data_IF_256579485376
#
_entry.id   IF_256579485376
#
_cell.length_a   1.000
_cell.length_b   1.000
_cell.length_c   1.000
_cell.angle_alpha   90.00
_cell.angle_beta   90.00
_cell.angle_gamma   90.00
#
_symmetry.space_group_name_H-M   'P 1'
#
loop_
_entity.id
_entity.type
_entity.pdbx_description
1 polymer ?
#
# COMPACT_ATOMS: atom_id res chain seq x y z
N UNK A 1 32.61 35.96 -26.56
CA UNK A 1 32.00 35.05 -25.67
C UNK A 1 33.08 34.09 -24.79
N UNK A 2 33.36 34.51 -23.64
CA UNK A 2 34.84 33.76 -23.11
C UNK A 2 34.34 32.46 -22.41
N UNK A 3 35.47 31.70 -22.88
CA UNK A 3 35.46 30.20 -22.66
C UNK A 3 34.63 30.12 -21.29
N UNK A 4 34.74 30.58 -20.17
CA UNK A 4 33.99 30.72 -18.81
C UNK A 4 32.33 30.88 -19.30
N UNK A 5 32.20 31.69 -20.13
CA UNK A 5 30.75 31.88 -20.46
C UNK A 5 30.47 30.35 -20.92
N UNK A 6 30.54 29.80 -21.80
CA UNK A 6 30.30 28.53 -21.97
C UNK A 6 30.11 27.48 -21.13
N UNK A 7 31.28 27.42 -20.30
CA UNK A 7 31.22 26.28 -19.02
C UNK A 7 29.88 26.45 -18.48
N UNK A 8 29.66 27.72 -17.80
CA UNK A 8 28.50 28.37 -17.09
C UNK A 8 27.16 27.65 -17.42
N UNK A 9 27.20 27.99 -18.92
CA UNK A 9 26.09 27.93 -20.01
C UNK A 9 25.93 25.82 -19.92
N UNK A 10 26.61 25.23 -20.25
CA UNK A 10 26.84 23.99 -20.01
C UNK A 10 26.32 23.42 -18.71
N UNK A 11 27.07 23.95 -17.88
CA UNK A 11 26.39 23.76 -15.87
C UNK A 11 25.25 23.91 -16.02
N UNK A 12 24.85 24.83 -16.15
CA UNK A 12 23.42 25.84 -16.14
C UNK A 12 22.26 24.40 -16.63
N UNK A 13 22.59 23.85 -17.99
CA UNK A 13 21.53 23.38 -18.93
C UNK A 13 21.64 21.52 -18.12
N UNK A 14 22.96 21.37 -17.97
CA UNK A 14 22.91 20.18 -17.17
C UNK A 14 22.55 19.88 -16.32
N UNK A 15 21.87 20.96 -14.81
CA UNK A 15 21.33 21.09 -13.54
C UNK A 15 20.19 21.06 -14.32
N UNK A 16 19.77 22.00 -14.92
CA UNK A 16 18.38 21.95 -15.63
C UNK A 16 17.56 20.81 -16.07
N UNK A 17 18.47 19.95 -16.78
CA UNK A 17 18.15 18.32 -17.48
C UNK A 17 18.61 17.41 -16.22
N UNK A 18 18.77 17.94 -15.28
CA UNK A 18 19.36 16.40 -13.78
C UNK A 18 17.75 15.91 -13.69
N UNK A 19 17.36 15.23 -14.29
CA UNK A 19 15.86 14.33 -13.44
C UNK A 19 16.73 13.73 -12.37
N UNK A 20 15.94 13.77 -10.86
CA UNK A 20 17.11 13.29 -9.70
C UNK A 20 16.68 11.89 -10.03
N UNK A 21 17.72 10.79 -9.41
CA UNK A 21 17.23 9.68 -9.96
C UNK A 21 16.30 9.26 -8.79
N UNK A 22 15.08 8.32 -8.65
CA UNK A 22 14.19 7.95 -7.85
C UNK A 22 15.08 6.91 -7.32
N UNK A 23 15.08 6.52 -6.07
CA UNK A 23 15.25 5.00 -5.94
C UNK A 23 13.27 4.17 -5.86
N UNK A 24 13.96 3.06 -6.39
CA UNK A 24 12.79 2.13 -6.34
C UNK A 24 11.85 1.81 -4.91
N UNK A 25 10.42 2.19 -5.41
CA UNK A 25 9.54 2.10 -4.21
C UNK A 25 9.57 0.65 -3.55
N UNK A 26 10.55 0.32 -2.80
CA UNK A 26 10.12 -1.04 -2.59
C UNK A 26 9.74 -1.53 -1.58
N UNK A 27 8.89 -0.35 -0.43
CA UNK A 27 7.69 -0.49 0.68
C UNK A 27 6.85 -0.45 0.18
N UNK A 28 6.29 0.31 -1.15
CA UNK A 28 4.76 0.72 -1.58
C UNK A 28 4.90 -0.96 -2.44
N UNK A 29 5.59 -1.28 -3.26
CA UNK A 29 5.85 -2.84 -3.74
C UNK A 29 5.42 -4.20 -3.34
N UNK A 30 6.23 -4.01 -1.65
CA UNK A 30 5.94 -5.45 -0.92
C UNK A 30 4.75 -4.93 -0.06
N UNK A 31 3.85 -4.03 -0.16
CA UNK A 31 2.45 -3.68 0.70
C UNK A 31 1.55 -4.35 -0.60
N UNK A 32 1.84 -3.61 -1.68
CA UNK A 32 0.57 -4.02 -3.09
C UNK A 32 1.11 -5.60 -3.28
N UNK A 33 2.15 -6.17 -3.06
CA UNK A 33 2.24 -8.05 -3.11
C UNK A 33 1.42 -8.19 -2.00
N UNK A 34 1.38 -7.53 -0.88
CA UNK A 34 0.62 -8.48 0.47
C UNK A 34 -0.92 -7.94 0.46
N UNK A 35 -1.05 -6.58 -0.17
CA UNK A 35 -2.69 -6.45 -0.67
C UNK A 35 -2.98 -7.65 -2.07
N UNK A 36 -2.43 -7.51 -2.79
CA UNK A 36 -2.78 -8.94 -3.86
C UNK A 36 -3.02 -10.09 -3.14
N UNK A 37 -2.22 -10.61 -2.59
CA UNK A 37 -2.27 -12.08 -1.76
C UNK A 37 -3.25 -12.05 -0.89
N UNK A 38 -3.67 -11.27 0.41
CA UNK A 38 -4.89 -11.26 1.04
C UNK A 38 -6.20 -11.28 -0.30
N UNK A 39 -6.43 -10.05 -0.95
CA UNK A 39 -7.12 -10.40 -2.06
C UNK A 39 -7.68 -11.52 -2.57
N UNK A 40 -6.31 -12.36 -3.37
CA UNK A 40 -6.45 -13.54 -3.74
C UNK A 40 -6.72 -14.66 -3.00
N UNK A 41 -6.42 -14.71 -1.58
CA UNK A 41 -7.20 -15.62 -0.33
C UNK A 41 -8.38 -15.12 0.19
N UNK A 42 -8.58 -13.96 0.24
CA UNK A 42 -10.26 -13.47 0.25
C UNK A 42 -11.14 -14.16 -0.80
N UNK A 43 -10.90 -14.00 -1.96
CA UNK A 43 -11.95 -14.64 -2.88
C UNK A 43 -11.76 -16.31 -3.29
N UNK A 44 -10.43 -17.05 -2.93
CA UNK A 44 -10.45 -18.47 -3.25
C UNK A 44 -10.74 -18.83 -2.16
N UNK A 45 -10.66 -18.61 -0.49
CA UNK A 45 -11.36 -18.90 -0.21
C UNK A 45 -12.71 -18.56 1.07
N UNK A 46 -13.74 -18.92 0.69
CA UNK A 46 -14.92 -18.14 0.91
C UNK A 46 -14.87 -18.30 2.68
N UNK A 47 -14.68 -19.59 2.84
CA UNK A 47 -14.60 -19.87 4.16
C UNK A 47 -13.79 -18.58 5.68
N UNK A 48 -12.54 -18.51 4.98
CA UNK A 48 -11.66 -17.90 4.98
C UNK A 48 -12.16 -16.88 6.26
N UNK A 49 -12.96 -15.56 6.56
CA UNK A 49 -13.65 -14.80 7.66
C UNK A 49 -15.12 -15.50 7.98
N UNK A 50 -15.64 -16.45 7.45
CA UNK A 50 -17.26 -16.56 7.78
C UNK A 50 -16.76 -18.43 8.23
N UNK A 51 -16.03 -19.20 8.10
CA UNK A 51 -16.23 -20.83 9.17
C UNK A 51 -14.99 -20.78 9.76
N UNK A 52 -14.81 -19.68 10.60
CA UNK A 52 -13.74 -19.42 12.04
C UNK A 52 -14.85 -20.21 13.12
N UNK A 53 -15.02 -21.51 12.61
CA UNK A 53 -15.68 -22.35 13.89
C UNK A 53 -16.22 -22.13 15.12
N UNK A 54 -17.28 -22.41 15.03
CA UNK A 54 -17.96 -22.03 15.96
C UNK A 54 -18.36 -20.12 16.44
N UNK A 55 -19.05 -19.79 16.10
CA UNK A 55 -20.57 -18.51 16.29
C UNK A 55 -19.77 -17.42 16.36
N UNK A 56 -21.15 -16.48 16.09
CA UNK A 56 -20.52 -15.08 16.37
C UNK A 56 -19.55 -14.20 17.17
N UNK A 57 -18.92 -14.92 18.41
CA UNK A 57 -18.18 -14.49 18.73
C UNK A 57 -17.11 -14.50 18.44
N UNK A 58 -16.30 -15.00 17.07
CA UNK A 58 -14.95 -14.97 16.46
C UNK A 58 -14.66 -13.89 15.90
N UNK A 59 -13.40 -13.44 16.30
CA UNK A 59 -12.61 -12.32 15.83
C UNK A 59 -13.18 -11.93 13.84
N UNK A 60 -13.26 -12.74 13.39
CA UNK A 60 -13.89 -12.78 12.07
C UNK A 60 -15.13 -12.55 11.72
N UNK A 61 -16.34 -12.51 12.96
CA UNK A 61 -17.43 -12.12 12.76
C UNK A 61 -17.40 -10.64 13.11
N UNK A 62 -16.44 -9.66 13.62
CA UNK A 62 -16.71 -8.35 13.67
C UNK A 62 -15.98 -7.79 11.87
N UNK A 63 -15.55 -8.85 11.53
CA UNK A 63 -14.87 -7.69 9.73
C UNK A 63 -15.89 -8.27 9.12
N UNK A 64 -16.75 -9.55 9.20
CA UNK A 64 -18.01 -9.30 8.51
C UNK A 64 -19.57 -8.07 8.90
N UNK A 65 -19.34 -8.00 10.17
CA UNK A 65 -20.23 -6.52 10.72
C UNK A 65 -20.02 -5.53 9.41
N UNK A 66 -18.70 -4.96 9.70
CA UNK A 66 -17.81 -4.11 8.44
C UNK A 66 -18.26 -4.13 7.28
N UNK A 67 -17.69 -5.05 6.99
CA UNK A 67 -18.27 -5.40 5.34
C UNK A 67 -18.54 -6.85 4.74
N UNK A 68 -18.76 -7.57 4.19
CA UNK A 68 -19.31 -8.66 3.19
C UNK A 68 -17.77 -9.43 3.07
N UNK A 69 -17.06 -10.79 3.18
CA UNK A 69 -15.53 -11.31 2.53
C UNK A 69 -15.51 -11.00 1.54
N UNK A 70 -16.16 -10.25 0.19
CA UNK A 70 -16.21 -10.19 -1.22
C UNK A 70 -15.78 -8.63 -1.40
N UNK A 71 -16.12 -8.09 -0.59
CA UNK A 71 -15.96 -6.65 -0.46
C UNK A 71 -14.64 -6.04 0.03
N UNK A 72 -13.94 -6.49 0.98
CA UNK A 72 -12.82 -7.42 1.65
C UNK A 72 -11.59 -7.46 0.66
N UNK A 73 -11.92 -8.12 -0.43
CA UNK A 73 -11.35 -9.02 -0.91
C UNK A 73 -10.90 -8.10 -2.24
N UNK A 74 -12.12 -7.46 -2.31
CA UNK A 74 -12.24 -5.67 -3.81
C UNK A 74 -11.71 -4.80 -2.90
N UNK A 75 -11.63 -4.39 -2.10
CA UNK A 75 -10.52 -3.57 -1.39
C UNK A 75 -9.39 -3.60 -1.63
N UNK A 76 -8.52 -5.03 -1.28
CA UNK A 76 -7.84 -5.24 -1.03
C UNK A 76 -6.96 -5.19 -2.35
N UNK A 77 -7.79 -5.87 -3.00
CA UNK A 77 -7.16 -5.87 -4.95
C UNK A 77 -7.90 -4.69 -5.70
N UNK A 78 -8.29 -3.93 -4.94
CA UNK A 78 -8.54 -2.23 -6.05
C UNK A 78 -7.54 -1.62 -5.21
N UNK A 79 -6.82 -1.56 -3.95
CA UNK A 79 -5.99 -0.72 -3.24
C UNK A 79 -4.38 -1.27 -4.34
N UNK A 80 -4.32 -2.76 -4.34
CA UNK A 80 -2.90 -3.36 -4.71
C UNK A 80 -3.13 -2.82 -6.19
N UNK A 81 -3.98 -2.27 -7.04
CA UNK A 81 -4.31 -2.04 -8.35
C UNK A 81 -3.98 -0.79 -8.82
N UNK A 82 -4.65 0.00 -7.62
CA UNK A 82 -4.01 1.64 -7.63
C UNK A 82 -2.76 2.06 -7.55
N UNK A 83 -2.03 0.81 -6.71
CA UNK A 83 -0.63 1.68 -6.57
C UNK A 83 0.04 0.50 -7.39
N UNK A 84 -0.17 -0.80 -8.28
CA UNK A 84 0.02 -1.10 -9.28
C UNK A 84 0.35 -0.40 -10.48
N UNK A 85 -0.73 -0.01 -10.88
CA UNK A 85 -1.21 1.18 -12.24
C UNK A 85 -0.25 2.57 -11.55
N UNK A 86 -0.46 2.92 -10.57
CA UNK A 86 0.53 4.41 -10.18
C UNK A 86 1.34 4.65 -10.13
N UNK A 87 2.06 3.28 -10.03
CA UNK A 87 3.66 2.84 -9.83
C UNK A 87 4.19 3.23 -11.31
N UNK A 88 3.63 1.80 -12.56
CA UNK A 88 3.71 2.06 -13.58
C UNK A 88 3.95 3.33 -14.44
N UNK A 89 2.83 4.18 -14.11
CA UNK A 89 3.17 5.42 -14.97
C UNK A 89 3.45 6.56 -13.89
N UNK A 90 3.82 6.66 -12.77
CA UNK A 90 4.51 7.21 -11.89
C UNK A 90 3.39 8.65 -11.43
N UNK A 91 2.15 7.91 -11.46
CA UNK A 91 1.00 8.83 -10.81
C UNK A 91 1.14 8.91 -8.98
N UNK A 92 1.70 9.41 -8.66
CA UNK A 92 1.50 10.10 -7.12
C UNK A 92 0.08 9.95 -6.37
N UNK A 93 -1.17 11.01 -7.11
CA UNK A 93 -2.28 10.42 -6.87
C UNK A 93 -3.04 8.92 -6.70
N UNK A 94 -2.59 8.76 -7.85
CA UNK A 94 -2.78 6.81 -7.32
C UNK A 94 -2.16 6.09 -6.58
N UNK A 95 -1.00 6.23 -6.47
CA UNK A 95 -0.34 5.54 -5.21
C UNK A 95 -0.84 5.93 -4.30
N UNK A 96 -1.22 7.19 -3.80
CA UNK A 96 -1.21 7.80 -2.50
C UNK A 96 -2.67 7.27 -2.57
N UNK A 97 -3.48 7.29 -3.13
CA UNK A 97 -5.23 6.64 -2.89
C UNK A 97 -5.29 5.24 -2.69
N UNK A 98 -4.36 4.59 -3.14
CA UNK A 98 -4.32 3.11 -2.90
C UNK A 98 -3.56 2.82 -1.32
N UNK A 99 -2.53 3.86 -1.42
CA UNK A 99 -1.82 3.19 0.19
C UNK A 99 -3.27 4.26 1.05
N UNK A 100 -4.00 4.97 1.09
CA UNK A 100 -4.47 5.76 1.92
C UNK A 100 -5.91 4.22 2.30
N UNK A 101 -6.49 3.53 1.27
CA UNK A 101 -7.16 2.63 0.92
C UNK A 101 -6.30 1.69 2.39
N UNK A 102 -5.07 1.35 1.86
CA UNK A 102 -4.38 -0.01 2.36
C UNK A 102 -3.95 0.35 4.37
N UNK A 103 -3.76 1.63 4.10
CA UNK A 103 -3.49 2.26 5.35
C UNK A 103 -5.40 2.28 6.87
N UNK A 104 -6.80 2.10 5.86
CA UNK A 104 -7.93 2.52 6.54
C UNK A 104 -7.85 0.53 6.38
N UNK A 105 -7.96 -0.15 5.57
CA UNK A 105 -8.60 -1.33 5.42
C UNK A 105 -7.34 -2.20 6.55
N UNK A 106 -5.98 -2.22 6.55
CA UNK A 106 -4.95 -2.78 7.59
C UNK A 106 -5.36 -2.15 9.19
N UNK A 107 -5.43 -0.99 9.22
CA UNK A 107 -6.18 -0.67 10.48
C UNK A 107 -7.01 -1.50 10.69
N UNK A 108 -8.37 -1.53 10.33
CA UNK A 108 -9.63 -2.18 10.97
C UNK A 108 -9.04 -3.52 10.69
N UNK A 109 -8.51 -4.16 10.04
CA UNK A 109 -7.49 -5.80 10.75
C UNK A 109 -6.83 -5.59 11.92
N UNK A 110 -5.82 -4.84 12.08
CA UNK A 110 -5.12 -4.76 13.24
C UNK A 110 -6.38 -4.67 14.42
N UNK A 111 -7.21 -3.18 14.40
CA UNK A 111 -8.32 -3.64 16.07
C UNK A 111 -9.22 -4.29 16.13
N UNK A 112 -9.25 -5.18 14.80
CA UNK A 112 -10.41 -6.21 15.13
C UNK A 112 -9.74 -7.54 15.70
N UNK A 113 -8.35 -7.82 15.07
CA UNK A 113 -7.41 -8.43 15.78
C UNK A 113 -7.25 -8.29 17.15
N UNK A 114 -7.26 -7.25 17.88
CA UNK A 114 -6.31 -6.52 19.25
C UNK A 114 -7.50 -6.55 19.77
N UNK A 115 -8.60 -6.67 19.57
CA UNK A 115 -10.23 -6.74 20.78
C UNK A 115 -10.42 -7.66 21.40
N UNK A 116 -9.88 -8.55 20.54
CA UNK A 116 -10.18 -10.31 21.70
C UNK A 116 -8.99 -10.59 22.02
N UNK A 117 -7.53 -10.00 21.91
CA UNK A 117 -6.28 -10.61 22.60
C UNK A 117 -5.29 -10.28 21.41
N UNK A 118 -4.48 -9.64 21.66
CA UNK A 118 -3.16 -9.18 21.02
C UNK A 118 -2.56 -10.36 20.20
N UNK A 119 -2.81 -10.70 19.07
CA UNK A 119 -2.07 -11.92 18.27
C UNK A 119 -1.16 -11.24 17.75
N UNK A 120 -0.51 -12.78 17.21
CA UNK A 120 0.68 -12.38 15.62
C UNK A 120 -0.42 -11.32 14.43
N UNK A 121 -1.18 -11.96 13.99
CA UNK A 121 -2.15 -10.75 13.38
C UNK A 121 -2.09 -9.58 13.56
N UNK A 122 -2.51 -9.07 14.84
CA UNK A 122 -2.71 -7.40 14.80
C UNK A 122 -1.15 -6.61 14.93
N UNK A 123 -0.25 -7.58 14.96
CA UNK A 123 0.95 -6.91 15.22
C UNK A 123 1.52 -6.61 13.67
N UNK A 124 0.97 -8.14 12.78
CA UNK A 124 1.22 -7.73 11.50
C UNK A 124 0.27 -6.54 10.41
N UNK A 125 -0.64 -6.84 10.70
CA UNK A 125 -1.81 -5.82 10.49
C UNK A 125 -1.30 -3.86 10.61
N UNK A 126 -0.31 -3.97 12.38
CA UNK A 126 -0.06 -2.72 12.64
C UNK A 126 0.95 -2.16 11.74
N UNK A 127 1.59 -3.32 11.81
CA UNK A 127 2.94 -3.30 10.82
C UNK A 127 2.70 -2.61 9.61
N UNK A 128 1.92 -3.54 8.70
CA UNK A 128 1.58 -3.26 7.04
C UNK A 128 0.76 -1.68 7.33
N UNK A 129 -0.44 -1.26 7.87
CA UNK A 129 -0.73 0.03 8.32
C UNK A 129 0.15 1.64 8.27
N UNK A 130 1.13 0.93 9.35
CA UNK A 130 2.30 2.36 9.71
C UNK A 130 3.05 2.04 8.43
N UNK A 131 3.95 0.85 7.43
CA UNK A 131 4.58 0.64 6.63
C UNK A 131 3.71 1.39 5.50
N UNK A 132 2.32 1.37 5.20
CA UNK A 132 1.26 1.71 4.69
C UNK A 132 1.61 3.41 4.75
N UNK A 133 1.83 4.17 5.73
CA UNK A 133 1.75 5.55 6.29
C UNK A 133 2.88 5.87 5.94
N UNK A 134 3.81 5.75 6.00
CA UNK A 134 5.48 6.05 5.98
C UNK A 134 5.69 6.00 4.37
N UNK A 135 4.86 4.65 3.54
CA UNK A 135 5.20 5.31 2.11
C UNK A 135 4.54 6.05 1.24
N UNK A 136 3.37 6.67 2.05
CA UNK A 136 2.63 8.03 1.47
C UNK A 136 3.47 9.23 1.62
N UNK A 137 4.10 8.75 2.66
CA UNK A 137 5.36 10.34 2.67
C UNK A 137 6.37 9.82 1.33
N UNK A 138 6.84 9.02 1.25
CA UNK A 138 8.22 8.66 0.28
C UNK A 138 7.82 8.66 -1.31
N UNK A 139 6.31 8.42 -1.56
CA UNK A 139 5.92 8.24 -2.89
C UNK A 139 6.38 9.63 -3.79
N UNK A 140 6.64 10.67 -3.04
CA UNK A 140 7.55 12.04 -3.45
C UNK A 140 8.93 11.78 -4.29
N UNK A 141 9.34 10.57 -3.22
CA UNK A 141 11.26 10.61 -3.80
C UNK A 141 11.38 9.29 -4.20
N UNK A 142 10.32 8.37 -4.82
CA UNK A 142 10.81 6.85 -4.83
C UNK A 142 9.35 6.49 -6.37
N UNK A 143 10.04 6.01 -7.32
CA UNK A 143 9.62 5.84 -8.47
C UNK A 143 10.32 4.60 -9.43
N UNK A 144 9.83 4.08 -10.39
CA UNK A 144 10.38 3.09 -11.27
C UNK A 144 11.25 3.56 -12.31
N UNK A 145 10.86 4.99 -12.55
CA UNK A 145 11.88 5.92 -13.49
C UNK A 145 12.72 6.82 -13.27
#
# INVERSE_FOLDING_TARGET
MDQKERQLEEISEKVNNYKPTKNPPIFEVFITLISLVLAIMLFLFPEMLSDGVHGMSSLYGLLLLIMPQPCWAFTFFGAGILKGIGMLIDNKYLRISGLIVSVLAYTVFAITYSITFPTIGSVIFTGMAVFSLISIAEVKRTGIK
#
